data_IF_007055522030
#
_entry.id   IF_007055522030
#
_cell.length_a   1.000
_cell.length_b   1.000
_cell.length_c   1.000
_cell.angle_alpha   90.00
_cell.angle_beta   90.00
_cell.angle_gamma   90.00
#
_symmetry.space_group_name_H-M   'P 1'
#
loop_
_entity.id
_entity.type
_entity.pdbx_description
1 polymer ?
#
# COMPACT_ATOMS: atom_id res chain seq x y z
N UNK A 1 5.19 -12.22 8.77
CA UNK A 1 4.05 -11.56 9.86
C UNK A 1 3.09 -10.56 9.67
N UNK A 2 1.94 -10.53 8.89
CA UNK A 2 1.10 -9.95 8.19
C UNK A 2 1.30 -7.82 9.04
N UNK A 3 1.79 -7.23 9.25
CA UNK A 3 2.14 -6.15 9.73
C UNK A 3 0.46 -4.99 9.56
N UNK A 4 0.14 -5.71 8.15
CA UNK A 4 -1.51 -4.96 8.42
C UNK A 4 -2.72 -5.07 8.85
N UNK A 5 -3.04 -6.04 9.96
CA UNK A 5 -4.07 -6.62 10.86
C UNK A 5 -3.32 -5.98 11.99
N UNK A 6 -2.17 -6.20 12.25
CA UNK A 6 -1.53 -5.47 13.65
C UNK A 6 -1.95 -4.16 13.87
N UNK A 7 -1.99 -3.08 13.27
CA UNK A 7 -1.87 -2.10 13.14
C UNK A 7 -3.11 -1.82 13.00
N UNK A 8 -4.23 -2.28 12.78
CA UNK A 8 -5.91 -2.07 13.01
C UNK A 8 -6.09 -2.43 13.96
N UNK A 9 -5.31 -3.08 15.07
CA UNK A 9 -5.54 -3.34 16.35
C UNK A 9 -5.15 -2.15 17.59
N UNK A 10 -5.87 -2.32 18.67
CA UNK A 10 -5.62 -1.52 19.67
C UNK A 10 -3.97 -1.52 20.02
N UNK A 11 -3.16 -2.57 19.84
CA UNK A 11 -1.82 -3.01 20.29
C UNK A 11 -1.02 -2.49 19.13
N UNK A 12 -1.30 -2.25 17.67
CA UNK A 12 -1.20 -1.54 16.34
C UNK A 12 -1.21 -0.11 17.09
N UNK A 13 -1.86 0.59 17.29
CA UNK A 13 -1.92 2.08 17.39
C UNK A 13 -0.87 2.08 18.83
N UNK A 14 -1.25 0.84 19.53
CA UNK A 14 0.20 1.61 20.65
C UNK A 14 1.54 1.73 20.27
N UNK A 15 1.70 0.52 18.98
CA UNK A 15 2.87 0.62 19.17
C UNK A 15 3.44 1.75 17.84
N UNK A 16 2.53 2.38 17.12
CA UNK A 16 2.87 3.53 16.74
C UNK A 16 2.61 4.92 17.88
N UNK A 17 2.01 5.11 18.91
CA UNK A 17 3.05 5.77 19.43
C UNK A 17 4.29 6.00 20.19
N UNK A 18 4.54 4.37 20.77
CA UNK A 18 5.91 3.91 21.00
C UNK A 18 6.89 4.13 19.94
N UNK A 19 6.53 4.21 18.76
CA UNK A 19 7.02 5.03 17.61
C UNK A 19 7.20 6.07 17.41
N UNK A 20 6.45 7.21 17.90
CA UNK A 20 6.64 8.41 17.80
C UNK A 20 6.39 9.30 16.27
N UNK A 21 4.94 8.12 15.99
CA UNK A 21 4.14 8.50 14.57
C UNK A 21 3.01 9.34 14.84
N UNK A 22 2.58 8.66 16.19
CA UNK A 22 1.26 9.29 16.64
C UNK A 22 1.23 9.21 18.32
N UNK A 23 0.40 10.53 18.44
CA UNK A 23 0.43 11.04 20.21
C UNK A 23 -0.83 10.11 20.88
N UNK A 24 -0.54 9.87 21.88
CA UNK A 24 -1.53 8.98 23.12
C UNK A 24 -2.72 10.07 22.73
N UNK A 25 -3.07 11.50 23.19
CA UNK A 25 -4.14 12.44 22.64
C UNK A 25 -4.84 11.70 21.34
N UNK A 26 -4.31 11.42 20.32
CA UNK A 26 -4.89 11.04 19.05
C UNK A 26 -5.96 9.85 19.08
N UNK A 27 -4.55 8.74 19.74
CA UNK A 27 -4.99 7.49 19.68
C UNK A 27 -6.41 7.77 20.55
N UNK A 28 -6.50 8.15 21.77
CA UNK A 28 -7.94 8.52 22.57
C UNK A 28 -9.05 8.80 21.44
N UNK A 29 -8.42 10.13 20.77
CA UNK A 29 -9.91 10.19 19.97
C UNK A 29 -9.73 9.58 18.80
N UNK A 30 -9.39 8.91 18.33
CA UNK A 30 -9.34 8.27 17.44
C UNK A 30 -10.58 6.73 17.89
N UNK A 31 -10.20 6.16 19.23
CA UNK A 31 -10.78 5.18 19.94
C UNK A 31 -12.04 5.62 20.37
N UNK A 32 -12.49 7.04 20.43
CA UNK A 32 -13.75 7.81 21.06
C UNK A 32 -14.88 8.19 19.55
N UNK A 33 -13.91 7.89 18.72
CA UNK A 33 -14.96 8.29 17.48
C UNK A 33 -15.72 6.97 17.27
N UNK A 34 -15.30 6.10 17.59
CA UNK A 34 -16.27 4.63 17.24
C UNK A 34 -16.41 4.31 16.00
N UNK A 35 -15.57 4.81 15.06
CA UNK A 35 -15.61 4.13 13.51
C UNK A 35 -14.44 3.05 13.47
N UNK A 36 -14.77 1.73 12.46
CA UNK A 36 -14.30 0.98 12.55
C UNK A 36 -12.79 1.27 12.16
N UNK A 37 -11.58 0.33 12.72
CA UNK A 37 -10.31 1.04 12.55
C UNK A 37 -9.69 0.55 10.90
N UNK A 38 -10.56 0.59 10.38
CA UNK A 38 -10.31 0.19 8.35
C UNK A 38 -10.06 2.21 8.47
N UNK A 39 -10.97 2.75 8.97
CA UNK A 39 -11.51 4.14 8.94
C UNK A 39 -10.16 5.46 9.41
N UNK A 40 -10.41 4.27 10.14
CA UNK A 40 -8.60 5.32 10.92
C UNK A 40 -7.85 6.81 9.92
N UNK A 41 -7.54 6.21 8.49
CA UNK A 41 -6.96 6.89 8.06
C UNK A 41 -7.02 8.19 7.54
N UNK A 42 -8.97 7.97 7.45
CA UNK A 42 -9.47 9.02 6.80
C UNK A 42 -10.01 10.18 7.99
N UNK A 43 -9.96 9.63 9.28
CA UNK A 43 -10.23 10.38 10.15
C UNK A 43 -8.89 11.70 10.34
N UNK A 44 -7.39 10.56 10.19
CA UNK A 44 -6.04 11.60 10.00
C UNK A 44 -6.02 12.38 9.01
N UNK A 45 -6.53 12.10 7.52
CA UNK A 45 -6.18 12.65 6.90
C UNK A 45 -7.59 14.46 7.01
N UNK A 46 -8.88 14.09 7.20
CA UNK A 46 -9.30 14.86 7.58
C UNK A 46 -9.11 15.97 8.58
N UNK A 47 -8.50 15.69 9.76
CA UNK A 47 -7.71 16.38 11.19
C UNK A 47 -6.72 17.13 10.50
N UNK A 48 -5.52 16.71 9.15
CA UNK A 48 -4.61 17.18 8.95
C UNK A 48 -5.16 18.20 8.30
N UNK A 49 -6.33 18.23 7.20
CA UNK A 49 -7.21 19.25 6.42
C UNK A 49 -7.84 20.93 7.56
N UNK A 50 -8.34 20.22 8.44
CA UNK A 50 -8.88 20.90 9.87
C UNK A 50 -7.16 21.90 9.88
N UNK A 51 -6.73 21.43 10.82
CA UNK A 51 -5.30 21.64 10.59
C UNK A 51 -4.55 23.04 10.32
N UNK A 52 -4.73 22.86 8.56
CA UNK A 52 -3.87 23.43 7.45
C UNK A 52 -5.15 24.64 7.35
N UNK A 53 -6.73 24.17 7.47
CA UNK A 53 -7.64 25.61 7.98
C UNK A 53 -7.71 26.28 8.74
N UNK A 54 -7.64 25.97 10.18
CA UNK A 54 -7.12 26.54 11.26
C UNK A 54 -5.75 27.82 10.71
N UNK A 55 -5.09 27.15 10.42
CA UNK A 55 -3.77 27.85 10.27
C UNK A 55 -3.86 28.83 9.72
N UNK A 56 -4.69 28.48 8.55
CA UNK A 56 -4.83 29.63 7.34
C UNK A 56 -5.83 31.30 7.80
N UNK A 57 -7.12 30.64 8.96
CA UNK A 57 -7.62 31.52 9.56
C UNK A 57 -6.87 32.12 10.68
N UNK A 58 -6.00 31.44 11.45
CA UNK A 58 -5.19 32.13 12.35
C UNK A 58 -3.55 33.01 11.71
N UNK A 59 -4.04 32.82 10.63
CA UNK A 59 -2.84 33.83 9.72
C UNK A 59 -1.34 33.32 9.80
N UNK A 60 -1.18 31.81 10.57
CA UNK A 60 -0.09 31.27 10.61
C UNK A 60 0.43 30.88 9.05
N UNK A 61 -0.06 30.46 7.97
CA UNK A 61 -0.36 30.25 6.79
C UNK A 61 -0.52 31.59 6.26
N UNK A 62 0.24 32.16 5.43
CA UNK A 62 0.06 32.92 4.79
C UNK A 62 -0.11 32.34 3.11
N UNK A 63 -0.88 32.58 2.65
CA UNK A 63 -1.71 32.34 1.08
C UNK A 63 -2.26 33.43 0.67
N UNK A 64 -1.87 33.20 -0.63
CA UNK A 64 -2.54 33.89 -1.40
C UNK A 64 -3.98 33.35 -2.61
N UNK A 65 -4.36 34.06 -3.50
CA UNK A 65 -5.93 34.03 -4.32
C UNK A 65 -6.01 32.22 -4.60
N UNK A 66 -4.90 31.59 -4.69
CA UNK A 66 -4.82 30.31 -5.21
C UNK A 66 -4.54 29.37 -4.04
N UNK A 67 -4.16 29.63 -3.21
CA UNK A 67 -3.45 28.92 -2.30
C UNK A 67 -4.30 28.18 -1.38
N UNK A 68 -5.44 28.42 -0.76
CA UNK A 68 -6.48 27.75 -0.28
C UNK A 68 -7.57 26.67 -1.40
N UNK A 69 -7.42 26.85 -2.33
CA UNK A 69 -8.10 26.02 -3.10
C UNK A 69 -7.03 24.79 -3.78
N UNK A 70 -5.92 24.78 -4.02
CA UNK A 70 -4.96 24.56 -4.14
C UNK A 70 -4.59 23.31 -3.27
N UNK A 71 -4.90 23.78 -2.10
CA UNK A 71 -4.32 22.95 -0.58
C UNK A 71 -5.45 22.13 -0.32
N UNK A 72 -6.77 22.65 -0.63
CA UNK A 72 -8.08 21.50 -0.85
C UNK A 72 -7.99 21.04 -2.08
N UNK A 73 -7.55 21.34 -3.08
CA UNK A 73 -7.44 20.33 -4.35
C UNK A 73 -6.69 19.11 -3.98
N UNK A 74 -5.00 19.07 -3.27
CA UNK A 74 -4.34 18.28 -3.08
C UNK A 74 -4.98 17.20 -1.74
N UNK A 75 -5.77 17.88 -0.79
CA UNK A 75 -5.89 17.29 0.09
C UNK A 75 -7.30 16.06 -0.35
N UNK A 76 -7.80 16.21 -1.35
CA UNK A 76 -9.32 15.73 -1.85
C UNK A 76 -8.15 14.95 -3.14
N UNK A 77 -6.85 14.78 -3.80
CA UNK A 77 -6.52 13.94 -4.39
C UNK A 77 -5.56 12.87 -3.44
N UNK A 78 -4.91 13.27 -2.55
CA UNK A 78 -4.75 12.35 -1.50
C UNK A 78 -5.91 11.30 -0.81
N UNK A 79 -7.34 12.06 -0.47
CA UNK A 79 -7.93 11.13 -0.43
C UNK A 79 -8.74 10.21 -1.65
N UNK A 80 -8.33 10.81 -2.88
CA UNK A 80 -9.04 9.83 -4.02
C UNK A 80 -8.20 8.91 -4.41
N UNK A 81 -6.73 9.26 -4.00
CA UNK A 81 -5.37 7.91 -4.19
C UNK A 81 -6.14 6.75 -3.58
N UNK A 82 -5.82 7.00 -1.78
CA UNK A 82 -6.29 6.22 -0.93
C UNK A 82 -7.77 5.43 -1.20
N UNK A 83 -8.48 5.85 -1.79
CA UNK A 83 -9.87 5.33 -2.18
C UNK A 83 -9.28 4.22 -2.94
N UNK A 84 -8.72 4.63 -4.60
CA UNK A 84 -7.98 4.01 -5.16
C UNK A 84 -7.24 2.59 -4.44
N UNK A 85 -6.18 2.54 -3.37
CA UNK A 85 -5.94 1.60 -3.11
C UNK A 85 -6.79 0.77 -2.61
N UNK A 86 -8.18 0.94 -1.68
CA UNK A 86 -9.07 -0.04 -1.34
C UNK A 86 -9.36 -0.91 -2.62
N UNK A 87 -9.99 0.29 -4.03
CA UNK A 87 -10.51 -0.22 -4.94
C UNK A 87 -9.40 -1.34 -5.77
N UNK A 88 -8.37 -1.19 -5.36
CA UNK A 88 -7.37 -2.11 -5.70
C UNK A 88 -6.96 -3.73 -5.47
N UNK A 89 -7.56 -3.65 -4.09
CA UNK A 89 -7.87 -4.76 -2.91
C UNK A 89 -9.12 -5.21 -3.00
N UNK A 90 -10.30 -4.28 -3.64
CA UNK A 90 -11.54 -4.84 -3.37
C UNK A 90 -11.75 -5.74 -4.95
N UNK A 91 -11.28 -4.98 -6.15
CA UNK A 91 -11.24 -5.07 -7.50
C UNK A 91 -10.39 -6.35 -7.83
N UNK A 92 -10.07 -7.51 -7.20
CA UNK A 92 -9.94 -8.59 -7.11
C UNK A 92 -10.38 -9.34 -8.12
N UNK A 93 -9.48 -10.04 -9.30
CA UNK A 93 -10.51 -10.72 -10.37
C UNK A 93 -11.56 -11.56 -9.38
N UNK A 94 -12.52 -11.73 -10.22
CA UNK A 94 -13.63 -12.67 -9.89
C UNK A 94 -13.12 -14.43 -8.95
N UNK A 95 -13.08 -15.11 -8.06
CA UNK A 95 -12.48 -15.89 -7.65
C UNK A 95 -12.63 -17.28 -8.46
N UNK A 96 -13.85 -17.41 -9.01
CA UNK A 96 -14.35 -18.19 -10.04
C UNK A 96 -13.10 -18.02 -11.44
N UNK A 97 -13.06 -17.23 -12.24
CA UNK A 97 -11.77 -17.02 -12.82
C UNK A 97 -10.45 -17.45 -12.57
N UNK A 98 -10.16 -17.20 -11.38
CA UNK A 98 -8.96 -17.72 -10.94
C UNK A 98 -9.28 -19.35 -10.69
N UNK A 99 -10.16 -19.93 -10.02
CA UNK A 99 -10.31 -21.40 -9.93
C UNK A 99 -10.05 -21.95 -11.02
N UNK A 100 -11.21 -21.24 -12.21
CA UNK A 100 -11.06 -21.88 -13.76
C UNK A 100 -9.62 -22.58 -14.56
N UNK A 101 -8.93 -21.29 -14.16
CA UNK A 101 -7.17 -21.08 -14.86
C UNK A 101 -6.71 -22.26 -14.09
N UNK A 102 -7.18 -21.88 -12.85
CA UNK A 102 -6.29 -23.33 -11.84
C UNK A 102 -6.41 -24.63 -11.97
N UNK A 103 -7.81 -25.33 -12.64
CA UNK A 103 -8.12 -26.46 -12.87
C UNK A 103 -8.05 -26.93 -14.30
N UNK A 104 -7.94 -25.89 -15.18
CA UNK A 104 -7.22 -25.92 -16.67
C UNK A 104 -5.98 -26.54 -16.53
N UNK A 105 -5.01 -25.66 -16.20
CA UNK A 105 -3.86 -25.88 -15.60
C UNK A 105 -3.25 -27.01 -15.00
N UNK A 106 -3.86 -27.50 -13.94
CA UNK A 106 -3.86 -28.80 -13.58
C UNK A 106 -4.25 -30.03 -14.52
N UNK A 107 -5.36 -29.52 -15.00
CA UNK A 107 -5.38 -30.95 -15.90
C UNK A 107 -4.73 -30.99 -16.99
N UNK A 108 -4.48 -30.14 -17.39
CA UNK A 108 -3.59 -30.13 -18.58
C UNK A 108 -2.48 -31.12 -18.64
N UNK A 109 -1.29 -30.23 -16.99
CA UNK A 109 -0.44 -31.19 -16.47
C UNK A 109 -0.64 -32.13 -15.94
N UNK A 110 -1.46 -32.70 -15.43
CA UNK A 110 -1.86 -33.68 -14.76
C UNK A 110 -1.79 -34.83 -16.30
N UNK A 111 -2.46 -34.45 -17.57
CA UNK A 111 -2.49 -35.44 -18.68
C UNK A 111 -1.98 -35.38 -19.53
N UNK A 112 -0.96 -34.14 -19.36
CA UNK A 112 0.38 -34.20 -20.04
C UNK A 112 1.43 -35.49 -20.44
N UNK A 113 1.62 -36.00 -19.25
CA UNK A 113 2.29 -37.09 -19.49
C UNK A 113 1.72 -38.86 -20.50
N UNK A 114 0.67 -38.36 -20.23
CA UNK A 114 -0.57 -39.68 -20.81
C UNK A 114 -0.26 -39.15 -22.23
N UNK A 115 -0.13 -37.85 -22.37
CA UNK A 115 -0.80 -37.63 -24.04
C UNK A 115 0.51 -37.67 -24.47
N UNK A 116 1.91 -37.72 -23.95
CA UNK A 116 2.85 -37.41 -24.78
C UNK A 116 3.94 -38.78 -25.00
N UNK A 117 2.90 -39.81 -24.16
CA UNK A 117 3.92 -41.10 -24.10
C UNK A 117 3.49 -41.69 -25.31
N UNK A 118 2.75 -41.85 -26.21
CA UNK A 118 3.20 -42.34 -27.61
C UNK A 118 3.66 -42.32 -28.56
N UNK A 119 4.02 -40.97 -28.36
CA UNK A 119 5.06 -40.25 -29.23
C UNK A 119 6.17 -39.88 -28.80
N UNK A 120 6.67 -40.09 -27.66
CA UNK A 120 7.69 -39.36 -26.70
C UNK A 120 8.45 -40.74 -26.72
N UNK A 121 7.63 -41.77 -26.26
CA UNK A 121 8.43 -42.68 -25.78
C UNK A 121 8.79 -42.19 -24.02
N UNK A 122 9.68 -42.69 -23.84
CA UNK A 122 10.50 -42.58 -22.69
C UNK A 122 10.95 -40.61 -22.14
N UNK A 123 10.98 -40.48 -23.36
CA UNK A 123 11.62 -38.97 -23.26
C UNK A 123 10.38 -38.08 -23.06
N UNK A 124 9.00 -38.75 -22.64
CA UNK A 124 7.70 -37.99 -22.19
C UNK A 124 7.99 -37.47 -20.45
N UNK A 125 8.61 -38.33 -19.90
CA UNK A 125 9.14 -37.81 -18.53
C UNK A 125 9.33 -36.49 -18.57
N UNK A 126 11.08 -36.55 -18.88
CA UNK A 126 11.36 -34.99 -19.50
C UNK A 126 10.57 -33.59 -19.63
N UNK A 127 10.04 -33.90 -20.76
CA UNK A 127 9.12 -33.03 -21.17
C UNK A 127 8.16 -32.27 -20.91
N UNK A 128 7.25 -33.72 -19.92
CA UNK A 128 6.36 -33.43 -18.87
C UNK A 128 6.93 -32.63 -17.83
N UNK A 129 8.04 -33.05 -17.39
CA UNK A 129 8.72 -31.64 -16.09
C UNK A 129 8.80 -30.36 -16.85
N UNK A 130 9.30 -30.23 -18.22
CA UNK A 130 9.19 -28.72 -18.54
C UNK A 130 8.12 -28.36 -18.90
N UNK A 131 6.95 -28.87 -19.11
CA UNK A 131 5.87 -28.46 -19.30
C UNK A 131 5.26 -28.04 -17.94
N UNK A 132 5.24 -28.74 -17.41
CA UNK A 132 4.65 -28.40 -15.44
C UNK A 132 5.18 -27.04 -15.12
N UNK A 133 6.71 -27.00 -15.33
CA UNK A 133 7.30 -26.07 -14.73
C UNK A 133 7.16 -24.66 -15.68
N UNK A 134 6.43 -24.88 -16.68
CA UNK A 134 6.54 -23.74 -17.76
C UNK A 134 4.75 -23.40 -17.33
N UNK A 135 4.18 -23.79 -17.14
CA UNK A 135 2.43 -23.90 -17.12
C UNK A 135 2.34 -23.36 -15.65
N UNK A 136 2.53 -24.29 -14.48
CA UNK A 136 2.67 -24.41 -13.68
C UNK A 136 3.50 -22.26 -13.15
N UNK A 137 4.40 -22.76 -13.42
CA UNK A 137 5.47 -21.42 -13.34
C UNK A 137 4.76 -20.25 -13.57
N UNK A 138 3.82 -20.34 -14.83
CA UNK A 138 3.69 -19.19 -15.51
C UNK A 138 2.27 -17.78 -14.75
N UNK A 139 1.46 -19.90 -13.92
CA UNK A 139 0.61 -19.86 -12.85
C UNK A 139 0.76 -18.71 -11.66
N UNK A 140 1.67 -19.34 -11.19
CA UNK A 140 2.21 -18.60 -9.85
C UNK A 140 2.79 -17.67 -10.31
N UNK A 141 3.16 -17.32 -10.98
CA UNK A 141 3.38 -15.22 -11.58
C UNK A 141 2.50 -14.73 -11.80
N UNK A 142 1.36 -15.58 -12.62
CA UNK A 142 0.06 -14.40 -12.50
C UNK A 142 -0.89 -14.14 -11.18
N UNK A 143 -0.61 -15.25 -9.94
CA UNK A 143 -1.21 -15.28 -9.00
C UNK A 143 -0.39 -13.92 -7.98
N UNK A 144 0.76 -13.94 -8.29
CA UNK A 144 1.43 -13.22 -7.44
C UNK A 144 1.38 -11.52 -8.01
N UNK A 145 0.72 -11.54 -9.32
CA UNK A 145 0.65 -10.25 -9.63
C UNK A 145 -0.90 -9.94 -9.40
N UNK A 146 -1.94 -10.77 -8.95
CA UNK A 146 -3.03 -10.36 -8.48
C UNK A 146 -3.00 -10.57 -6.42
N UNK A 147 -2.18 -10.65 -6.27
CA UNK A 147 -1.81 -10.19 -4.82
C UNK A 147 -0.90 -9.31 -4.62
N UNK A 148 -0.88 -8.08 -5.26
CA UNK A 148 0.60 -7.71 -4.98
C UNK A 148 1.05 -6.47 -4.03
N UNK A 149 0.28 -6.74 -2.26
CA UNK A 149 0.31 -6.97 -1.15
C UNK A 149 0.26 -7.91 -1.02
N UNK A 150 0.79 -9.07 -0.72
CA UNK A 150 1.45 -9.77 -0.27
C UNK A 150 0.16 -10.58 0.88
N UNK A 151 -1.19 -10.68 0.60
CA UNK A 151 -2.19 -10.83 1.72
C UNK A 151 -2.29 -12.51 2.02
N UNK A 152 -2.15 -13.03 0.72
CA UNK A 152 -2.45 -14.48 0.73
C UNK A 152 -1.03 -15.16 0.27
N UNK A 153 -0.01 -14.64 0.64
CA UNK A 153 1.29 -15.51 0.74
C UNK A 153 1.71 -15.31 -0.13
N UNK A 154 2.27 -14.41 -0.98
CA UNK A 154 3.13 -14.81 -2.43
C UNK A 154 4.22 -14.03 -2.26
N UNK A 155 5.20 -14.42 -1.43
CA UNK A 155 6.26 -13.54 -0.58
C UNK A 155 7.90 -13.25 -1.54
N UNK A 156 7.12 -13.25 -2.86
CA UNK A 156 8.57 -13.02 -4.10
C UNK A 156 8.33 -11.86 -4.48
N UNK A 157 7.59 -11.32 -4.65
CA UNK A 157 7.12 -9.75 -5.74
C UNK A 157 6.06 -8.87 -4.79
N UNK A 158 5.85 -9.41 -3.79
CA UNK A 158 5.10 -8.05 -3.02
C UNK A 158 5.99 -6.60 -2.75
N UNK A 159 5.11 -5.61 -2.87
CA UNK A 159 5.06 -4.03 -2.79
C UNK A 159 5.65 -4.25 -1.56
N UNK A 160 7.00 -4.08 -1.20
CA UNK A 160 7.09 -3.75 0.47
C UNK A 160 6.83 -2.62 1.10
N UNK A 161 5.48 -2.18 1.70
CA UNK A 161 4.77 -1.19 2.47
C UNK A 161 5.58 -0.61 3.47
N UNK A 162 6.45 -1.97 4.33
CA UNK A 162 7.22 -1.44 5.23
C UNK A 162 8.38 -0.63 4.66
N UNK A 163 9.53 -0.81 4.19
CA UNK A 163 10.01 -0.15 3.23
C UNK A 163 9.88 1.10 2.85
N UNK A 164 8.42 0.98 1.99
CA UNK A 164 8.24 2.47 1.25
C UNK A 164 7.73 3.42 2.19
N UNK A 165 7.16 2.99 3.02
CA UNK A 165 6.64 4.06 4.42
C UNK A 165 8.13 4.44 5.79
N UNK A 166 8.99 3.42 5.27
CA UNK A 166 10.31 3.78 6.03
C UNK A 166 10.89 4.91 5.09
N UNK A 167 10.97 5.02 4.03
CA UNK A 167 11.77 5.58 3.17
C UNK A 167 10.98 6.57 3.01
N UNK A 168 9.37 6.95 3.08
CA UNK A 168 9.23 7.98 3.04
C UNK A 168 8.96 9.09 4.58
N UNK A 169 8.91 8.17 5.29
CA UNK A 169 9.46 9.07 6.87
C UNK A 169 10.56 9.22 6.87
N UNK A 170 11.79 8.29 6.48
CA UNK A 170 13.11 8.67 6.64
C UNK A 170 13.44 10.21 6.00
N UNK A 171 12.63 10.85 4.35
CA UNK A 171 12.93 11.79 3.93
C UNK A 171 11.79 12.43 4.29
N UNK A 172 10.64 12.70 4.70
CA UNK A 172 10.35 13.78 5.16
C UNK A 172 10.11 13.93 6.48
N UNK A 173 10.36 13.49 7.50
CA UNK A 173 10.48 13.62 9.03
C UNK A 173 12.26 14.11 9.10
N UNK A 174 13.02 13.36 8.59
CA UNK A 174 14.42 13.76 8.85
C UNK A 174 15.21 14.55 8.16
N UNK A 175 15.14 14.71 6.75
CA UNK A 175 16.22 15.16 5.80
C UNK A 175 15.63 16.89 5.19
N UNK A 176 14.50 16.44 5.16
CA UNK A 176 13.71 18.02 4.38
C UNK A 176 13.21 18.67 5.58
N UNK A 177 12.84 18.36 6.68
CA UNK A 177 12.74 19.28 7.63
C UNK A 177 13.48 19.99 8.66
N UNK A 178 14.96 19.17 8.59
CA UNK A 178 15.81 20.02 8.72
C UNK A 178 16.51 20.76 8.02
N UNK A 179 16.79 20.25 6.47
CA UNK A 179 17.38 21.09 5.66
C UNK A 179 16.40 22.69 5.56
N UNK A 180 14.86 22.73 5.46
CA UNK A 180 14.39 23.02 5.78
C UNK A 180 14.09 24.35 6.82
N UNK A 181 15.00 24.05 8.13
CA UNK A 181 15.11 24.65 9.30
C UNK A 181 16.53 25.72 8.85
N UNK A 182 17.06 25.06 7.78
CA UNK A 182 18.75 26.43 7.40
C UNK A 182 18.52 26.97 6.35
N UNK A 183 17.33 27.85 6.56
CA UNK A 183 17.07 28.58 5.04
C UNK A 183 17.80 29.69 5.02
N UNK A 184 18.71 30.20 4.11
CA UNK A 184 19.74 31.01 4.29
C UNK A 184 18.55 32.60 4.46
N UNK A 185 18.69 33.35 5.27
CA UNK A 185 18.59 34.08 5.49
C UNK A 185 18.91 35.53 4.40
N UNK A 186 17.69 36.10 3.89
CA UNK A 186 18.26 37.01 2.73
C UNK A 186 19.13 38.25 3.64
N UNK A 187 19.94 38.60 1.78
CA UNK A 187 20.99 40.03 2.73
C UNK A 187 20.39 41.21 3.01
N UNK A 188 20.34 41.48 4.25
CA UNK A 188 19.68 42.88 4.63
C UNK A 188 20.09 43.86 3.78
N UNK A 189 19.18 44.21 3.06
CA UNK A 189 19.75 45.40 2.22
C UNK A 189 19.42 46.60 3.11
N UNK A 190 20.75 47.08 3.80
CA UNK A 190 21.42 48.22 4.20
C UNK A 190 21.07 49.25 3.44
N UNK A 191 19.92 50.00 3.55
CA UNK A 191 20.11 51.44 2.56
C UNK A 191 21.12 52.11 2.79
#
# INVERSE_FOLDING_TARGET
DAIGPLLLSPMGLERLVAAGEMTADEVASLLAAGLPPSQYAYVLLEWSGMYATRAMQAGTLIGGAGYEKSLLEQFTRLRAEYFNIGDYTAGRMPLAYVQLVQVLVDSLVALAPLALYPEAGSLSIPLAGLLTLFFKGLLELSKSFLDPFGVEGYPGQNIRVDVLVSELNFGAGSRWVKAGATLPEAPSVEG
#
